data_IF_305694180561
#
_entry.id   IF_305694180561
#
_cell.length_a   1.000
_cell.length_b   1.000
_cell.length_c   1.000
_cell.angle_alpha   90.00
_cell.angle_beta   90.00
_cell.angle_gamma   90.00
#
_symmetry.space_group_name_H-M   'P 1'
#
loop_
_entity.id
_entity.type
_entity.pdbx_description
1 polymer ?
#
# COMPACT_ATOMS: atom_id res chain seq x y z
N UNK A 1 52.64 -88.57 -2.75
CA UNK A 1 52.90 -87.21 -3.23
C UNK A 1 52.45 -86.57 -4.35
N UNK A 2 52.13 -85.86 -4.10
CA UNK A 2 51.06 -84.53 -4.89
C UNK A 2 50.04 -85.21 -4.94
N UNK A 3 48.63 -84.46 -4.79
CA UNK A 3 48.65 -82.90 -4.52
C UNK A 3 46.92 -82.89 -5.38
N UNK A 4 45.47 -82.84 -4.87
CA UNK A 4 44.03 -82.30 -5.03
C UNK A 4 44.34 -80.79 -6.25
N UNK A 5 43.73 -80.92 -7.41
CA UNK A 5 43.13 -79.74 -7.51
C UNK A 5 42.35 -79.24 -8.45
N UNK A 6 41.44 -79.16 -9.01
CA UNK A 6 40.90 -78.12 -9.96
C UNK A 6 39.19 -78.63 -9.75
N UNK A 7 38.57 -77.96 -9.11
CA UNK A 7 37.66 -76.77 -9.38
C UNK A 7 38.19 -75.61 -9.01
N UNK A 8 37.22 -74.38 -9.56
CA UNK A 8 35.71 -73.99 -9.72
C UNK A 8 35.37 -73.39 -11.21
N UNK A 9 34.40 -73.72 -11.74
CA UNK A 9 34.03 -72.44 -12.67
C UNK A 9 33.78 -71.23 -11.84
N UNK A 10 34.11 -70.33 -12.31
CA UNK A 10 33.56 -68.83 -12.51
C UNK A 10 32.47 -68.28 -13.35
N UNK A 11 31.07 -68.80 -13.08
CA UNK A 11 30.60 -68.10 -14.34
C UNK A 11 30.87 -66.65 -13.36
N UNK A 12 31.06 -65.25 -14.38
CA UNK A 12 30.45 -64.12 -14.15
C UNK A 12 29.10 -63.83 -13.87
N UNK A 13 28.79 -63.85 -13.04
CA UNK A 13 27.55 -63.21 -12.34
C UNK A 13 27.77 -61.58 -12.76
N UNK A 14 27.47 -61.02 -13.54
CA UNK A 14 27.15 -59.65 -14.23
C UNK A 14 25.49 -59.37 -13.08
N UNK A 15 26.18 -58.88 -11.82
CA UNK A 15 24.89 -58.47 -10.96
C UNK A 15 24.17 -57.44 -11.90
N UNK A 16 23.23 -57.91 -12.55
CA UNK A 16 22.51 -56.56 -13.41
C UNK A 16 22.20 -55.74 -12.49
N UNK A 17 22.57 -54.79 -11.59
CA UNK A 17 22.06 -53.93 -10.72
C UNK A 17 20.64 -53.28 -11.36
N UNK A 18 19.65 -53.97 -11.26
CA UNK A 18 17.89 -53.85 -11.88
C UNK A 18 17.78 -52.46 -11.42
N UNK A 19 18.21 -51.87 -10.33
CA UNK A 19 18.12 -50.86 -9.79
C UNK A 19 18.66 -49.32 -10.42
N UNK A 20 19.79 -49.54 -11.27
CA UNK A 20 20.34 -48.57 -12.18
C UNK A 20 20.30 -48.64 -13.66
N UNK A 21 18.97 -50.10 -14.35
CA UNK A 21 18.66 -49.65 -15.63
C UNK A 21 17.97 -49.16 -15.61
N UNK A 22 16.68 -48.55 -15.17
CA UNK A 22 15.54 -48.34 -15.10
C UNK A 22 15.82 -46.66 -15.31
N UNK A 23 16.98 -46.04 -14.26
CA UNK A 23 16.82 -44.98 -14.37
C UNK A 23 18.15 -44.57 -15.80
N UNK A 24 18.56 -45.05 -16.07
CA UNK A 24 19.31 -45.19 -17.67
C UNK A 24 18.52 -45.05 -18.90
N UNK A 25 17.17 -46.08 -18.65
CA UNK A 25 16.27 -46.10 -19.80
C UNK A 25 15.35 -45.00 -19.78
N UNK A 26 15.37 -44.48 -18.93
CA UNK A 26 14.56 -43.39 -18.59
C UNK A 26 15.23 -42.24 -19.05
N UNK A 27 16.44 -41.94 -18.73
CA UNK A 27 17.81 -40.80 -19.03
C UNK A 27 18.03 -41.00 -20.58
N UNK A 28 17.95 -42.68 -20.96
CA UNK A 28 18.76 -42.51 -22.22
C UNK A 28 17.14 -42.13 -23.49
N UNK A 29 16.00 -42.08 -23.36
CA UNK A 29 15.03 -41.52 -24.00
C UNK A 29 14.29 -40.52 -24.35
N UNK A 30 14.64 -39.65 -25.24
CA UNK A 30 14.51 -38.37 -25.01
C UNK A 30 12.81 -37.81 -24.97
N UNK A 31 11.90 -38.82 -25.59
CA UNK A 31 10.53 -38.85 -25.43
C UNK A 31 10.00 -38.56 -24.13
N UNK A 32 10.53 -39.93 -23.13
CA UNK A 32 10.10 -39.82 -21.56
C UNK A 32 10.65 -38.51 -20.83
N UNK A 33 11.97 -38.02 -21.01
CA UNK A 33 12.19 -37.19 -20.47
C UNK A 33 11.66 -36.23 -20.61
N UNK A 34 11.08 -35.75 -22.42
CA UNK A 34 10.42 -34.79 -22.48
C UNK A 34 8.96 -34.40 -21.64
N UNK A 35 8.46 -35.82 -21.45
CA UNK A 35 6.73 -35.96 -20.78
C UNK A 35 7.18 -35.65 -19.61
N UNK A 36 7.90 -36.39 -18.81
CA UNK A 36 8.84 -35.67 -17.71
C UNK A 36 8.88 -34.27 -16.95
N UNK A 37 9.57 -33.61 -17.97
CA UNK A 37 9.26 -32.25 -18.19
C UNK A 37 8.67 -31.41 -18.47
N UNK A 38 7.78 -31.93 -18.76
CA UNK A 38 6.56 -31.25 -19.09
C UNK A 38 5.49 -31.39 -18.34
N UNK A 39 5.32 -32.83 -17.32
CA UNK A 39 4.40 -33.01 -16.19
C UNK A 39 5.03 -32.49 -15.01
N UNK A 40 6.17 -32.04 -15.02
CA UNK A 40 7.10 -31.47 -13.74
C UNK A 40 7.29 -30.01 -13.72
N UNK A 41 7.34 -29.40 -15.26
CA UNK A 41 7.66 -28.16 -15.41
C UNK A 41 6.53 -27.15 -15.66
N UNK A 42 5.71 -27.73 -16.42
CA UNK A 42 4.05 -27.00 -15.99
C UNK A 42 3.45 -26.61 -15.83
N UNK A 43 3.24 -27.49 -14.06
CA UNK A 43 2.75 -27.34 -12.86
C UNK A 43 3.56 -26.12 -12.21
N UNK A 44 4.97 -26.50 -12.41
CA UNK A 44 6.05 -25.50 -11.17
C UNK A 44 5.82 -23.67 -11.86
N UNK A 45 5.89 -24.04 -13.20
CA UNK A 45 5.30 -22.73 -13.91
C UNK A 45 4.21 -22.04 -13.48
N UNK A 46 3.02 -22.89 -13.55
CA UNK A 46 1.12 -21.89 -13.00
C UNK A 46 1.53 -22.22 -11.85
N UNK A 47 2.41 -22.28 -10.64
CA UNK A 47 2.30 -22.36 -9.32
C UNK A 47 2.80 -21.17 -9.19
N UNK A 48 3.86 -20.91 -9.73
CA UNK A 48 5.20 -19.94 -9.84
C UNK A 48 4.37 -18.07 -10.13
N UNK A 49 3.30 -18.80 -11.42
CA UNK A 49 2.98 -17.35 -11.63
C UNK A 49 1.68 -17.10 -10.77
N UNK A 50 0.98 -17.91 -10.42
CA UNK A 50 0.06 -17.44 -9.56
C UNK A 50 0.22 -16.75 -8.04
N UNK A 51 1.59 -17.86 -7.59
CA UNK A 51 2.36 -16.81 -6.37
C UNK A 51 2.60 -14.85 -6.92
N UNK A 52 2.92 -14.85 -7.94
CA UNK A 52 3.69 -13.85 -7.99
C UNK A 52 2.75 -12.72 -8.72
N UNK A 53 1.47 -13.07 -9.55
CA UNK A 53 0.73 -12.27 -9.77
C UNK A 53 -0.23 -12.16 -8.86
N UNK A 54 -0.54 -12.87 -7.62
CA UNK A 54 -1.85 -12.37 -6.78
C UNK A 54 -1.63 -11.64 -6.01
N UNK A 55 -0.76 -11.47 -5.25
CA UNK A 55 -0.09 -9.77 -4.18
C UNK A 55 0.10 -8.85 -5.30
N UNK A 56 0.49 -9.14 -6.48
CA UNK A 56 1.14 -7.72 -7.60
C UNK A 56 -0.73 -7.16 -7.66
N UNK A 57 -1.95 -8.09 -7.71
CA UNK A 57 -3.10 -7.50 -7.86
C UNK A 57 -4.02 -6.91 -6.48
N UNK A 58 -3.35 -7.48 -5.52
CA UNK A 58 -3.16 -6.72 -3.83
C UNK A 58 -3.41 -5.60 -3.91
N UNK A 59 -1.98 -5.42 -4.30
CA UNK A 59 -1.06 -4.30 -4.13
C UNK A 59 -1.99 -3.21 -5.03
N UNK A 60 -1.94 -3.65 -6.49
CA UNK A 60 -2.53 -2.49 -7.10
C UNK A 60 -4.16 -2.35 -6.66
N UNK A 61 -4.58 -3.17 -6.21
CA UNK A 61 -6.07 -2.77 -5.19
C UNK A 61 -6.25 -1.72 -4.27
N UNK A 62 -5.02 -2.23 -3.71
CA UNK A 62 -4.59 -1.54 -2.47
C UNK A 62 -4.14 0.19 -2.73
N UNK A 63 -3.47 0.61 -3.79
CA UNK A 63 -2.85 1.13 -4.62
C UNK A 63 -3.90 2.42 -4.98
N UNK A 64 -4.78 1.44 -5.90
CA UNK A 64 -5.98 2.38 -6.27
C UNK A 64 -7.10 2.59 -5.20
N UNK A 65 -7.17 1.86 -3.97
CA UNK A 65 -8.50 2.58 -2.95
C UNK A 65 -7.42 3.47 -2.22
N UNK A 66 -5.81 3.83 -2.17
CA UNK A 66 -5.50 4.87 -1.53
C UNK A 66 -5.64 6.18 -2.70
N UNK A 67 -5.81 6.29 -3.91
CA UNK A 67 -5.86 6.70 -4.71
C UNK A 67 -7.03 7.72 -4.43
N UNK A 68 -8.33 7.05 -4.26
CA UNK A 68 -9.12 7.30 -3.95
C UNK A 68 -9.62 8.04 -2.62
N UNK A 69 -8.55 7.99 -1.65
CA UNK A 69 -8.40 8.43 -0.67
C UNK A 69 -8.74 8.04 0.88
N UNK A 70 -8.83 6.07 0.48
CA UNK A 70 -8.79 5.46 1.71
C UNK A 70 -7.26 5.26 2.19
N UNK A 71 -6.98 5.36 3.11
CA UNK A 71 -5.67 5.83 3.51
C UNK A 71 -5.57 4.21 4.79
N UNK A 72 -6.12 3.65 4.80
CA UNK A 72 -6.06 2.16 5.17
C UNK A 72 -5.14 1.23 5.09
N UNK A 73 -4.14 0.56 5.95
CA UNK A 73 -3.15 -0.46 5.10
C UNK A 73 -3.54 -1.61 5.52
N UNK A 74 -2.97 -2.20 4.24
CA UNK A 74 -2.94 -4.12 4.30
C UNK A 74 -2.11 -4.39 4.79
N UNK A 75 -2.22 -5.17 5.92
CA UNK A 75 -1.23 -6.20 6.64
C UNK A 75 -1.12 -7.50 5.96
N UNK A 76 -1.45 -8.12 4.81
CA UNK A 76 -1.39 -8.89 3.94
C UNK A 76 -0.31 -8.77 3.63
N UNK A 77 -0.37 -7.79 2.81
CA UNK A 77 1.04 -7.17 1.36
C UNK A 77 2.27 -7.31 2.27
N UNK A 78 2.16 -7.15 4.05
CA UNK A 78 3.75 -7.53 4.51
C UNK A 78 3.80 -9.03 5.12
N UNK A 79 3.10 -9.69 4.72
CA UNK A 79 3.18 -11.41 4.99
C UNK A 79 3.01 -12.12 3.93
N UNK A 80 3.71 -11.80 2.68
CA UNK A 80 4.06 -12.32 1.27
C UNK A 80 5.18 -13.68 1.88
N UNK A 81 5.09 -14.65 1.24
CA UNK A 81 6.42 -15.96 1.17
C UNK A 81 7.84 -14.94 0.59
N UNK A 82 7.54 -14.24 -0.69
CA UNK A 82 8.58 -13.85 -0.90
C UNK A 82 8.93 -12.88 -0.58
N UNK A 83 10.19 -12.81 -0.07
CA UNK A 83 10.48 -11.44 0.62
C UNK A 83 10.53 -10.13 0.04
N UNK A 84 10.73 -10.16 -1.20
CA UNK A 84 11.25 -8.64 -1.69
C UNK A 84 9.55 -8.28 -2.41
N UNK A 85 8.31 -9.34 -2.49
CA UNK A 85 6.74 -9.01 -2.38
C UNK A 85 6.73 -7.93 -1.08
N UNK A 86 6.79 -8.69 0.10
CA UNK A 86 6.74 -8.23 1.45
C UNK A 86 7.58 -6.89 1.88
N UNK A 87 8.62 -6.94 1.45
CA UNK A 87 9.31 -5.67 1.29
C UNK A 87 8.68 -4.18 0.79
N UNK A 88 7.80 -4.77 -0.67
CA UNK A 88 7.22 -3.49 -1.17
C UNK A 88 6.24 -3.72 -0.23
N UNK A 89 5.23 -4.34 0.26
CA UNK A 89 4.22 -4.49 0.66
C UNK A 89 4.45 -3.44 2.20
N UNK A 90 5.53 -3.55 2.66
CA UNK A 90 5.64 -2.58 4.05
C UNK A 90 6.05 -1.27 3.51
N UNK A 91 7.20 -1.09 2.49
CA UNK A 91 7.20 0.31 1.77
C UNK A 91 6.16 0.95 1.55
N UNK A 92 5.15 0.25 1.04
CA UNK A 92 3.79 0.94 0.61
C UNK A 92 2.91 1.42 1.71
N UNK A 93 2.86 0.03 2.94
CA UNK A 93 2.24 0.48 3.96
C UNK A 93 2.72 2.02 4.62
N UNK A 94 4.03 1.87 4.83
CA UNK A 94 4.68 3.19 5.37
C UNK A 94 4.32 4.40 4.69
N UNK A 95 4.31 4.34 3.42
CA UNK A 95 3.62 5.55 2.67
C UNK A 95 2.16 5.81 2.61
N UNK A 96 1.53 4.68 3.04
CA UNK A 96 0.08 5.21 3.44
C UNK A 96 0.11 5.79 4.66
N UNK A 97 0.74 5.27 5.76
CA UNK A 97 1.10 5.98 6.79
C UNK A 97 1.48 7.71 7.00
N UNK A 98 2.24 7.74 6.31
CA UNK A 98 3.31 8.86 6.01
C UNK A 98 1.77 9.87 5.65
N UNK A 99 1.12 9.52 4.35
CA UNK A 99 0.33 10.03 3.60
C UNK A 99 -0.93 10.12 4.86
N UNK A 100 -0.83 9.34 5.71
CA UNK A 100 -2.59 9.87 6.69
C UNK A 100 -1.95 10.93 7.59
N UNK A 101 -1.10 10.95 7.86
CA UNK A 101 0.07 12.22 9.03
C UNK A 101 0.01 13.16 8.58
N UNK A 102 0.77 13.14 7.29
CA UNK A 102 0.79 14.43 6.37
C UNK A 102 -0.57 15.35 6.42
N UNK A 103 -1.89 14.55 5.76
CA UNK A 103 -3.07 14.92 5.81
C UNK A 103 -3.60 15.34 7.03
N UNK A 104 -3.28 14.71 8.34
CA UNK A 104 -3.63 14.96 9.35
C UNK A 104 -3.19 16.35 9.85
N UNK A 105 -1.40 16.65 10.26
CA UNK A 105 -1.22 17.62 9.92
C UNK A 105 -1.43 19.11 9.23
N UNK A 106 -1.81 18.76 7.95
CA UNK A 106 -2.59 19.86 7.28
C UNK A 106 -3.53 20.37 8.11
N UNK A 107 -4.86 19.43 8.36
CA UNK A 107 -5.74 19.31 8.79
C UNK A 107 -6.06 20.67 10.42
N UNK A 108 -4.76 20.49 11.09
CA UNK A 108 -4.72 21.10 12.32
C UNK A 108 -3.67 22.28 12.23
N UNK A 109 -3.11 22.45 10.98
CA UNK A 109 -2.50 23.95 10.89
C UNK A 109 -3.31 24.18 10.13
N UNK A 110 -4.39 24.29 9.32
CA UNK A 110 -5.62 24.87 9.23
C UNK A 110 -6.48 25.62 10.26
N UNK A 111 -6.36 24.63 10.89
CA UNK A 111 -7.51 24.93 12.12
C UNK A 111 -6.77 25.83 13.14
N UNK A 112 -5.70 25.65 13.56
CA UNK A 112 -4.50 26.67 13.91
C UNK A 112 -4.65 28.25 13.78
N UNK A 113 -4.64 28.05 12.34
CA UNK A 113 -4.78 29.38 11.07
C UNK A 113 -5.99 29.62 11.63
N UNK A 114 -6.86 29.21 11.76
CA UNK A 114 -8.22 30.18 11.73
C UNK A 114 -8.35 30.44 13.00
N UNK A 115 -7.75 30.08 14.47
CA UNK A 115 -7.61 30.76 15.78
C UNK A 115 -6.80 31.90 15.97
N UNK A 116 -6.10 31.71 14.95
CA UNK A 116 -4.84 32.79 15.06
C UNK A 116 -5.50 33.91 14.45
N UNK A 117 -6.34 33.75 13.02
CA UNK A 117 -6.88 34.82 11.99
C UNK A 117 -7.98 35.56 13.12
N UNK A 118 -8.69 34.71 13.84
CA UNK A 118 -10.17 35.37 14.54
C UNK A 118 -10.00 36.63 15.20
N UNK A 119 -8.61 36.41 16.20
CA UNK A 119 -8.07 37.15 16.93
C UNK A 119 -7.65 38.76 16.94
N UNK A 120 -6.90 38.97 15.55
CA UNK A 120 -6.80 39.99 14.55
C UNK A 120 -8.16 40.40 14.39
N UNK A 121 -8.71 40.03 14.05
CA UNK A 121 -10.21 40.14 12.83
C UNK A 121 -11.35 40.83 14.51
N UNK A 122 -11.64 39.99 15.49
CA UNK A 122 -12.12 40.84 16.55
C UNK A 122 -11.68 42.01 16.99
N UNK A 123 -10.02 42.34 17.13
CA UNK A 123 -9.45 42.91 17.34
C UNK A 123 -9.30 44.30 16.61
N UNK A 124 -9.63 44.20 14.89
CA UNK A 124 -10.13 45.06 14.19
C UNK A 124 -11.51 45.68 14.31
N UNK A 125 -12.37 45.13 14.19
CA UNK A 125 -13.95 44.60 14.42
C UNK A 125 -14.12 45.93 15.93
N UNK A 126 -13.05 45.78 17.00
CA UNK A 126 -13.47 46.42 18.02
C UNK A 126 -12.93 47.74 17.86
N UNK A 127 -11.82 47.96 17.35
CA UNK A 127 -10.95 49.51 16.34
C UNK A 127 -12.42 50.19 16.15
N UNK A 128 -12.71 49.60 14.69
CA UNK A 128 -13.90 50.15 13.82
C UNK A 128 -14.80 50.70 14.90
N UNK A 129 -15.39 49.66 15.78
CA UNK A 129 -16.57 50.21 17.15
C UNK A 129 -15.91 51.22 17.35
N UNK A 130 -14.89 51.50 18.19
CA UNK A 130 -14.74 52.50 18.91
C UNK A 130 -14.11 54.29 17.84
N UNK A 131 -13.53 53.58 16.81
CA UNK A 131 -14.15 54.52 15.79
C UNK A 131 -15.33 55.32 15.38
N UNK A 132 -16.27 54.22 15.04
CA UNK A 132 -17.44 55.02 14.76
C UNK A 132 -18.56 55.70 15.64
N UNK A 133 -18.11 55.18 17.25
CA UNK A 133 -18.39 56.10 18.29
C UNK A 133 -17.84 57.39 18.76
N UNK A 134 -16.64 57.67 18.22
CA UNK A 134 -15.69 59.10 18.16
C UNK A 134 -15.73 59.68 16.94
N UNK A 135 -16.21 59.16 15.86
CA UNK A 135 -16.24 60.24 14.38
C UNK A 135 -17.67 60.07 13.98
N UNK A 136 -18.56 61.10 14.27
CA UNK A 136 -20.00 60.55 14.48
C UNK A 136 -19.89 60.77 12.36
N UNK A 137 -20.42 59.13 11.60
CA UNK A 137 -20.99 59.34 10.30
C UNK A 137 -19.85 59.44 9.31
N UNK A 138 -18.89 59.05 9.26
CA UNK A 138 -17.98 59.04 8.09
C UNK A 138 -18.35 57.82 6.97
N UNK A 139 -18.68 57.82 6.18
CA UNK A 139 -19.00 56.97 4.96
C UNK A 139 -17.91 55.45 4.53
N UNK A 140 -16.55 56.49 5.00
CA UNK A 140 -15.27 55.37 4.95
C UNK A 140 -15.43 54.64 6.45
N UNK A 141 -15.99 54.94 7.58
CA UNK A 141 -15.86 53.53 8.66
C UNK A 141 -16.86 52.64 8.23
N UNK A 142 -18.17 53.28 7.55
CA UNK A 142 -19.24 52.02 7.28
C UNK A 142 -18.46 51.03 6.10
N UNK A 143 -17.63 51.59 5.11
CA UNK A 143 -16.71 51.14 3.95
C UNK A 143 -15.93 49.82 4.28
N UNK A 144 -15.22 50.52 5.23
CA UNK A 144 -14.32 49.53 6.11
C UNK A 144 -14.91 48.46 6.83
N UNK A 145 -15.94 48.20 7.84
CA UNK A 145 -16.68 47.79 9.04
C UNK A 145 -17.05 46.74 7.92
N UNK A 146 -17.81 47.18 6.56
CA UNK A 146 -18.41 46.49 5.39
C UNK A 146 -17.21 45.02 5.12
N UNK A 147 -16.24 45.36 4.46
CA UNK A 147 -15.02 45.14 4.16
C UNK A 147 -14.43 43.74 5.31
N UNK A 148 -14.16 44.02 6.74
CA UNK A 148 -14.10 43.41 7.53
C UNK A 148 -14.97 42.16 7.84
N UNK A 149 -16.13 42.74 7.47
CA UNK A 149 -17.76 41.99 7.42
C UNK A 149 -17.34 40.95 6.58
N UNK A 150 -16.84 41.06 5.52
CA UNK A 150 -16.73 40.04 4.38
C UNK A 150 -15.45 39.56 4.56
N UNK A 151 -14.29 39.66 5.00
CA UNK A 151 -13.12 38.68 4.96
C UNK A 151 -13.80 38.04 6.42
N UNK A 152 -14.10 38.50 7.54
CA UNK A 152 -14.92 37.26 8.75
C UNK A 152 -15.70 35.98 7.81
N UNK A 153 -16.51 36.26 6.83
CA UNK A 153 -17.46 35.70 6.35
C UNK A 153 -16.59 34.67 5.01
N UNK A 154 -15.86 35.41 4.31
CA UNK A 154 -14.48 34.13 3.77
C UNK A 154 -13.97 33.74 4.22
N UNK A 155 -13.42 33.88 5.29
CA UNK A 155 -12.31 32.91 6.43
C UNK A 155 -13.64 31.99 6.80
N UNK A 156 -14.70 32.37 7.35
CA UNK A 156 -15.20 31.18 7.81
C UNK A 156 -15.71 30.11 7.05
N UNK A 157 -16.25 30.66 5.68
CA UNK A 157 -16.57 29.63 4.43
C UNK A 157 -15.35 28.73 4.01
N UNK A 158 -13.99 29.29 3.63
CA UNK A 158 -12.67 28.50 3.66
C UNK A 158 -12.26 27.48 4.70
N UNK A 159 -12.79 27.74 5.96
CA UNK A 159 -12.10 26.96 6.94
C UNK A 159 -13.70 25.73 7.20
N UNK A 160 -14.65 26.21 6.57
CA UNK A 160 -15.69 25.49 6.23
C UNK A 160 -15.51 24.32 5.41
N UNK A 161 -15.22 24.66 4.00
CA UNK A 161 -14.78 23.85 3.38
C UNK A 161 -13.63 23.00 3.39
N UNK A 162 -12.92 23.69 3.67
CA UNK A 162 -11.47 22.51 4.23
C UNK A 162 -11.93 21.01 5.10
N UNK A 163 -13.00 21.95 6.23
CA UNK A 163 -12.81 20.84 7.22
C UNK A 163 -13.61 19.43 6.31
N UNK A 164 -14.85 20.35 5.32
CA UNK A 164 -15.72 18.77 4.99
C UNK A 164 -15.06 18.11 3.76
N UNK A 165 -13.91 18.59 3.13
CA UNK A 165 -13.16 18.44 2.19
C UNK A 165 -12.19 16.53 2.98
N UNK A 166 -12.00 17.05 4.19
CA UNK A 166 -10.99 16.21 5.46
C UNK A 166 -12.09 15.20 5.94
N UNK A 167 -13.24 15.72 6.34
CA UNK A 167 -14.25 14.79 7.19
C UNK A 167 -14.94 13.69 5.82
N UNK A 168 -14.78 14.12 4.33
CA UNK A 168 -15.14 12.64 3.57
C UNK A 168 -14.63 11.47 3.62
N UNK A 169 -13.51 11.62 4.14
CA UNK A 169 -12.52 10.64 4.33
C UNK A 169 -12.83 9.69 5.24
N UNK A 170 -13.14 9.94 6.18
CA UNK A 170 -14.10 9.35 7.60
C UNK A 170 -15.24 8.57 7.34
N UNK A 171 -16.17 9.35 6.73
CA UNK A 171 -17.91 8.45 6.36
C UNK A 171 -17.98 7.64 5.20
N UNK A 172 -16.59 7.84 4.72
CA UNK A 172 -16.75 5.94 3.90
C UNK A 172 -16.52 4.87 3.80
N UNK A 173 -16.28 4.92 5.37
CA UNK A 173 -16.12 3.98 6.39
C UNK A 173 -17.28 3.05 7.21
N UNK A 174 -18.55 3.87 7.18
CA UNK A 174 -19.01 3.68 7.71
C UNK A 174 -20.39 3.31 6.98
N UNK A 175 -20.35 2.91 5.31
CA UNK A 175 -21.11 2.92 4.94
C UNK A 175 -21.37 1.10 4.24
N UNK A 176 -20.43 0.72 4.62
CA UNK A 176 -19.66 -0.75 4.01
C UNK A 176 -19.88 -1.91 4.86
N UNK A 177 -20.59 -1.57 6.34
CA UNK A 177 -20.39 -2.61 7.51
C UNK A 177 -22.37 -2.90 7.50
#
# INVERSE_FOLDING_TARGET
MKSENHTYNQYFIKAVDAQKEWINTILDSPFIMAVLLMFAGIPLLIWLSFKITKPVKELTISANAVASGNLETNPKLEAEWIYEIGEVGKSFNHMVISLKNLTQQQQRMISDISHELKTPLARLQLAIAILRRKTCGLAEIDRIEAEVGKLDQLIKDLLTISREQLNYQIHKKNFCN
#
